data_IF_481253256214
#
_entry.id   IF_481253256214
#
_cell.length_a   1.000
_cell.length_b   1.000
_cell.length_c   1.000
_cell.angle_alpha   90.00
_cell.angle_beta   90.00
_cell.angle_gamma   90.00
#
_symmetry.space_group_name_H-M   'P 1'
#
loop_
_entity.id
_entity.type
_entity.pdbx_description
1 polymer ?
#
# COMPACT_ATOMS: atom_id res chain seq x y z
N UNK A 1 -23.96 -22.48 33.20
CA UNK A 1 -23.76 -22.91 32.02
C UNK A 1 -24.74 -23.66 31.36
N UNK A 2 -25.53 -22.97 30.57
CA UNK A 2 -27.07 -23.26 30.15
C UNK A 2 -26.39 -24.81 28.71
N UNK A 3 -27.19 -25.58 29.08
CA UNK A 3 -27.65 -26.35 27.46
C UNK A 3 -27.84 -26.00 26.61
N UNK A 4 -28.52 -24.96 26.17
CA UNK A 4 -28.94 -23.98 25.09
C UNK A 4 -27.56 -23.38 24.60
N UNK A 5 -26.42 -23.44 25.37
CA UNK A 5 -25.43 -22.80 24.25
C UNK A 5 -24.71 -23.63 23.96
N UNK A 6 -24.91 -25.38 24.47
CA UNK A 6 -24.13 -26.64 23.68
C UNK A 6 -24.99 -27.03 21.80
N UNK A 7 -25.72 -26.38 22.45
CA UNK A 7 -26.26 -27.52 20.94
C UNK A 7 -26.19 -25.98 19.61
N UNK A 8 -25.94 -24.61 19.92
CA UNK A 8 -25.17 -23.64 18.71
C UNK A 8 -24.36 -23.84 18.46
N UNK A 9 -23.10 -25.00 19.33
CA UNK A 9 -22.13 -24.99 18.67
C UNK A 9 -21.77 -26.00 17.81
N UNK A 10 -22.28 -26.87 17.57
CA UNK A 10 -22.31 -27.90 16.55
C UNK A 10 -22.88 -27.61 15.46
N UNK A 11 -23.81 -26.59 14.65
CA UNK A 11 -24.18 -26.21 13.75
C UNK A 11 -23.23 -25.58 12.89
N UNK A 12 -22.31 -24.90 13.91
CA UNK A 12 -21.44 -24.39 13.13
C UNK A 12 -20.45 -24.91 12.23
N UNK A 13 -20.40 -26.12 12.63
CA UNK A 13 -18.76 -27.14 12.43
C UNK A 13 -19.31 -28.04 11.15
N UNK A 14 -20.61 -27.88 10.44
CA UNK A 14 -20.66 -28.53 8.77
C UNK A 14 -20.32 -27.52 7.96
N UNK A 15 -20.14 -26.62 8.02
CA UNK A 15 -20.03 -25.57 6.30
C UNK A 15 -18.60 -25.44 5.84
N UNK A 16 -17.74 -26.60 6.21
CA UNK A 16 -16.11 -26.50 5.89
C UNK A 16 -15.80 -27.41 4.91
N UNK A 17 -15.87 -27.97 4.01
CA UNK A 17 -14.73 -28.50 2.98
C UNK A 17 -15.89 -28.82 2.07
N UNK A 18 -15.12 -28.31 0.40
CA UNK A 18 -14.97 -28.86 -0.47
C UNK A 18 -14.92 -27.92 -1.78
N UNK A 19 -13.13 -27.53 -1.41
CA UNK A 19 -12.66 -26.54 -3.04
C UNK A 19 -11.28 -27.00 -2.74
N UNK A 20 -11.33 -27.86 -4.01
CA UNK A 20 -9.90 -28.52 -4.21
C UNK A 20 -8.76 -27.88 -5.14
N UNK A 21 -7.88 -27.39 -4.84
CA UNK A 21 -6.85 -27.41 -6.25
C UNK A 21 -5.87 -28.57 -6.02
N UNK A 22 -5.68 -29.65 -7.20
CA UNK A 22 -4.69 -30.15 -7.99
C UNK A 22 -3.87 -29.36 -8.15
N UNK A 23 -2.60 -29.21 -7.89
CA UNK A 23 -1.24 -28.63 -9.29
C UNK A 23 -0.01 -29.74 -8.78
N UNK A 24 0.52 -30.04 -9.52
CA UNK A 24 1.48 -30.69 -9.92
C UNK A 24 2.68 -30.52 -9.43
N UNK A 25 3.57 -31.20 -8.66
CA UNK A 25 5.13 -31.11 -8.37
C UNK A 25 5.71 -31.12 -9.31
N UNK A 26 6.85 -30.14 -9.82
CA UNK A 26 7.52 -30.28 -10.57
C UNK A 26 8.62 -29.43 -10.62
N UNK A 27 9.58 -31.11 -9.83
CA UNK A 27 11.14 -30.27 -9.58
C UNK A 27 11.57 -30.18 -10.64
N UNK A 28 12.58 -29.66 -11.24
CA UNK A 28 13.42 -29.64 -12.04
C UNK A 28 14.72 -29.17 -11.26
N UNK A 29 15.48 -29.96 -10.45
CA UNK A 29 16.74 -29.93 -10.35
C UNK A 29 17.96 -29.24 -10.97
N UNK A 30 18.45 -28.27 -11.19
CA UNK A 30 19.88 -28.59 -11.91
C UNK A 30 20.90 -27.83 -10.62
N UNK A 31 21.58 -28.27 -10.31
CA UNK A 31 22.96 -28.00 -9.85
C UNK A 31 24.43 -28.21 -10.90
N UNK A 32 25.15 -27.48 -10.69
CA UNK A 32 26.28 -27.06 -11.57
C UNK A 32 27.36 -26.81 -10.40
N UNK A 33 28.11 -27.81 -10.33
CA UNK A 33 29.35 -27.51 -9.22
C UNK A 33 29.90 -26.97 -10.42
N UNK A 34 30.89 -26.12 -9.94
CA UNK A 34 32.10 -25.69 -10.80
C UNK A 34 33.33 -25.41 -9.97
N UNK A 35 34.56 -26.55 -10.08
CA UNK A 35 35.52 -26.29 -9.68
C UNK A 35 36.71 -25.60 -9.11
N UNK A 36 37.02 -25.33 -8.04
CA UNK A 36 38.38 -25.31 -7.53
C UNK A 36 39.71 -25.46 -8.25
N UNK A 37 40.35 -24.17 -8.26
CA UNK A 37 41.66 -24.33 -9.24
C UNK A 37 42.83 -23.23 -8.95
N UNK A 38 43.25 -23.65 -8.03
CA UNK A 38 45.00 -22.98 -7.84
C UNK A 38 45.61 -23.75 -8.74
N UNK A 39 46.22 -22.72 -9.66
CA UNK A 39 47.53 -22.56 -10.37
C UNK A 39 48.55 -21.08 -10.23
N UNK A 40 49.30 -21.35 -9.91
CA UNK A 40 50.26 -20.43 -9.47
C UNK A 40 51.41 -20.52 -10.64
N UNK A 41 51.51 -19.48 -12.14
CA UNK A 41 52.40 -19.24 -12.94
C UNK A 41 52.34 -17.97 -13.23
N UNK A 42 53.77 -17.47 -13.10
CA UNK A 42 54.52 -16.06 -13.35
C UNK A 42 54.23 -15.94 -15.06
N UNK A 43 53.75 -14.42 -14.71
CA UNK A 43 53.92 -13.13 -16.02
C UNK A 43 53.85 -13.63 -17.11
N UNK A 44 53.11 -12.47 -18.27
CA UNK A 44 53.43 -10.93 -18.76
C UNK A 44 52.99 -9.94 -18.58
N UNK A 45 53.25 -9.02 -18.39
CA UNK A 45 52.77 -7.74 -18.67
C UNK A 45 51.01 -7.88 -18.98
N UNK A 46 49.79 -7.07 -18.58
CA UNK A 46 48.33 -7.02 -19.20
C UNK A 46 48.36 -6.30 -20.64
N UNK A 47 48.41 -6.49 -21.58
CA UNK A 47 47.69 -5.56 -23.02
C UNK A 47 46.73 -5.10 -22.00
N UNK A 48 46.34 -3.42 -22.50
CA UNK A 48 44.82 -2.66 -22.21
C UNK A 48 43.83 -3.03 -22.43
N UNK A 49 43.06 -3.58 -21.32
CA UNK A 49 41.76 -4.40 -21.76
C UNK A 49 40.98 -3.21 -21.33
N UNK A 50 40.36 -3.08 -23.08
CA UNK A 50 39.52 -2.32 -23.62
C UNK A 50 38.15 -2.64 -22.70
N UNK A 51 37.59 -2.12 -21.61
CA UNK A 51 36.59 -1.86 -20.84
C UNK A 51 35.49 -2.29 -21.66
N UNK A 52 34.72 -3.69 -21.78
CA UNK A 52 33.60 -3.63 -22.42
C UNK A 52 32.83 -2.84 -22.37
N UNK A 53 31.44 -2.18 -22.81
CA UNK A 53 30.75 -1.04 -22.49
C UNK A 53 29.86 -2.18 -21.75
N UNK A 54 29.66 -1.34 -20.46
CA UNK A 54 28.35 -2.37 -19.52
C UNK A 54 27.31 -1.91 -20.57
N UNK A 55 26.49 -3.21 -20.05
CA UNK A 55 25.01 -3.03 -21.05
C UNK A 55 24.42 -1.90 -20.52
N UNK A 56 24.00 -0.76 -20.96
CA UNK A 56 23.10 -0.15 -21.22
C UNK A 56 21.88 -0.51 -20.72
N UNK A 57 21.11 -0.62 -19.77
CA UNK A 57 19.48 -1.01 -19.32
C UNK A 57 18.78 -1.18 -20.55
N UNK A 58 17.71 -1.49 -20.94
CA UNK A 58 17.12 -1.95 -21.99
C UNK A 58 15.45 -0.78 -21.38
N UNK A 59 15.50 0.51 -22.42
CA UNK A 59 14.83 1.02 -22.53
C UNK A 59 13.29 0.38 -22.36
N UNK A 60 12.79 0.55 -20.76
CA UNK A 60 11.11 -0.04 -20.84
C UNK A 60 10.22 0.05 -22.16
N UNK A 61 9.48 -0.58 -22.16
CA UNK A 61 8.33 -0.98 -23.19
C UNK A 61 7.27 0.43 -23.40
N UNK A 62 6.63 0.93 -23.98
CA UNK A 62 5.96 2.01 -23.68
C UNK A 62 5.12 1.54 -23.04
N UNK A 63 4.44 -0.30 -22.94
CA UNK A 63 3.82 -1.07 -22.26
C UNK A 63 3.91 -0.45 -20.20
N UNK A 64 5.03 -1.07 -20.88
CA UNK A 64 5.43 -1.10 -18.81
C UNK A 64 5.41 0.38 -18.37
N UNK A 65 5.95 1.27 -19.28
CA UNK A 65 5.85 2.82 -18.52
C UNK A 65 4.54 3.41 -18.47
N UNK A 66 3.04 2.61 -19.36
CA UNK A 66 2.08 2.90 -18.82
C UNK A 66 1.78 1.91 -17.47
N UNK A 67 2.07 0.87 -17.02
CA UNK A 67 2.03 0.19 -16.24
C UNK A 67 2.54 0.86 -14.25
N UNK A 68 3.80 1.30 -15.00
CA UNK A 68 4.83 2.45 -13.71
C UNK A 68 4.09 3.34 -13.17
N UNK A 69 3.71 3.96 -14.45
CA UNK A 69 2.78 4.90 -14.28
C UNK A 69 0.78 5.14 -12.96
N UNK A 70 0.71 4.10 -13.76
CA UNK A 70 -1.00 3.98 -13.27
C UNK A 70 -0.81 3.31 -11.84
N UNK A 71 0.33 2.37 -11.28
CA UNK A 71 0.72 1.65 -10.38
C UNK A 71 1.25 3.05 -9.04
N UNK A 72 1.65 3.65 -9.80
CA UNK A 72 2.62 5.07 -8.80
C UNK A 72 0.91 5.98 -8.43
N UNK A 73 -0.36 5.99 -9.78
CA UNK A 73 -1.45 7.18 -9.55
C UNK A 73 -2.05 6.15 -8.42
N UNK A 74 -2.55 4.97 -8.41
CA UNK A 74 -2.84 3.74 -7.34
C UNK A 74 -3.02 3.89 -6.05
N UNK A 75 -1.34 3.93 -6.01
CA UNK A 75 -0.80 4.27 -4.79
C UNK A 75 -0.91 5.42 -4.16
N UNK A 76 -0.80 6.39 -4.62
CA UNK A 76 -0.93 7.79 -4.22
C UNK A 76 -2.47 8.18 -4.04
N UNK A 77 -3.42 7.84 -4.68
CA UNK A 77 -4.98 7.96 -4.13
C UNK A 77 -5.59 6.95 -3.89
N UNK A 78 -4.98 6.07 -2.89
CA UNK A 78 -5.23 4.41 -2.10
C UNK A 78 -6.37 5.51 -1.27
N UNK A 79 -6.21 6.57 -0.78
CA UNK A 79 -7.08 7.40 0.43
C UNK A 79 -8.22 7.38 -0.06
N UNK A 80 -8.43 7.96 -1.45
CA UNK A 80 -10.02 7.65 -2.10
C UNK A 80 -11.09 6.81 -2.34
N UNK A 81 -10.12 5.51 -2.24
CA UNK A 81 -11.11 4.45 -2.45
C UNK A 81 -10.81 3.56 -1.44
N UNK A 82 -9.79 3.47 -0.36
CA UNK A 82 -9.57 2.99 0.79
C UNK A 82 -9.17 3.47 1.91
N UNK A 83 -10.73 4.15 2.74
CA UNK A 83 -10.19 4.98 4.11
C UNK A 83 -9.92 3.91 5.15
N UNK A 84 -9.14 4.22 5.64
CA UNK A 84 -8.31 3.98 6.67
C UNK A 84 -9.13 3.77 8.27
N UNK A 85 -9.73 2.62 8.61
CA UNK A 85 -10.67 2.75 9.33
C UNK A 85 -10.33 3.04 10.75
N UNK A 86 -10.84 4.11 11.47
CA UNK A 86 -10.36 4.76 12.56
C UNK A 86 -11.06 4.15 13.36
N UNK A 87 -9.91 3.94 14.47
CA UNK A 87 -9.93 3.18 15.87
C UNK A 87 -11.45 3.71 16.66
N UNK A 88 -11.90 2.96 17.07
CA UNK A 88 -12.89 2.62 17.88
C UNK A 88 -13.20 2.14 19.04
N UNK A 89 -13.49 3.94 20.18
CA UNK A 89 -13.87 3.53 21.22
C UNK A 89 -14.71 2.37 21.65
N UNK A 90 -14.61 0.87 21.99
CA UNK A 90 -15.81 0.57 22.85
C UNK A 90 -15.58 0.04 24.34
N UNK A 91 -17.22 0.19 24.28
CA UNK A 91 -17.21 0.06 25.74
C UNK A 91 -16.80 -1.29 26.10
N UNK A 92 -15.71 -1.78 27.11
CA UNK A 92 -15.80 -2.92 27.75
C UNK A 92 -16.97 -3.64 28.18
N UNK A 93 -16.78 -4.96 27.50
CA UNK A 93 -17.15 -5.86 28.56
C UNK A 93 -17.58 -5.88 29.89
N UNK A 94 -18.58 -5.82 30.52
CA UNK A 94 -18.90 -5.43 32.53
C UNK A 94 -17.79 -6.77 32.72
N UNK A 95 -18.12 -7.84 32.26
CA UNK A 95 -17.40 -9.28 32.68
C UNK A 95 -15.62 -9.54 32.67
N UNK A 96 -15.09 -8.17 31.79
CA UNK A 96 -13.67 -8.36 32.20
C UNK A 96 -13.01 -8.02 33.00
N UNK A 97 -12.12 -8.24 33.63
CA UNK A 97 -11.05 -7.89 34.65
C UNK A 97 -10.60 -6.04 34.67
N UNK A 98 -10.39 -5.58 35.37
CA UNK A 98 -10.08 -4.11 35.43
C UNK A 98 -8.88 -3.78 35.21
N UNK A 99 -7.91 -5.12 34.77
CA UNK A 99 -6.85 -4.95 34.00
C UNK A 99 -6.63 -5.00 32.78
N UNK A 100 -7.57 -6.26 32.25
CA UNK A 100 -7.92 -5.99 30.75
C UNK A 100 -8.69 -4.67 30.20
N UNK A 101 -9.54 -4.25 31.20
CA UNK A 101 -9.99 -3.05 30.50
C UNK A 101 -9.08 -2.03 30.29
N UNK A 102 -7.98 -1.73 31.30
CA UNK A 102 -6.65 -1.10 31.37
C UNK A 102 -6.07 -1.12 30.06
N UNK A 103 -5.52 -2.62 30.01
CA UNK A 103 -4.58 -2.60 28.92
C UNK A 103 -5.29 -2.93 27.44
N UNK A 104 -6.33 -2.89 27.19
CA UNK A 104 -7.48 -2.36 25.91
C UNK A 104 -7.21 -0.76 25.93
N UNK A 105 -7.62 -0.34 26.94
CA UNK A 105 -7.74 1.39 26.88
C UNK A 105 -6.78 1.68 26.27
N UNK A 106 -5.60 1.20 27.20
CA UNK A 106 -3.89 1.65 26.09
C UNK A 106 -3.71 1.38 24.69
N UNK A 107 -4.19 -0.09 24.25
CA UNK A 107 -3.89 -0.40 23.29
C UNK A 107 -5.02 0.37 21.95
N UNK A 108 -5.96 0.57 22.46
CA UNK A 108 -6.78 1.67 21.83
C UNK A 108 -6.03 3.28 21.55
N UNK A 109 -5.60 3.77 22.61
CA UNK A 109 -4.87 4.67 22.82
C UNK A 109 -3.61 4.99 22.00
N UNK A 110 -3.00 3.89 21.89
CA UNK A 110 -1.48 3.65 20.70
C UNK A 110 -2.47 3.97 19.06
N UNK A 111 -3.21 2.95 19.12
CA UNK A 111 -3.69 2.79 17.48
C UNK A 111 -4.60 4.32 17.31
N UNK A 112 -5.25 5.09 18.21
CA UNK A 112 -5.32 6.72 17.80
C UNK A 112 -4.31 7.35 17.72
N UNK A 113 -2.70 7.31 18.54
CA UNK A 113 -1.86 7.71 17.70
C UNK A 113 -1.13 7.12 16.70
N UNK A 114 -1.14 5.91 16.44
CA UNK A 114 -0.40 5.79 15.11
C UNK A 114 -1.69 6.33 14.13
N UNK A 115 -2.54 6.14 13.90
CA UNK A 115 -3.89 6.90 13.08
C UNK A 115 -4.39 8.48 12.83
N UNK A 116 -3.81 8.83 14.05
CA UNK A 116 -3.17 10.29 13.75
C UNK A 116 -2.10 10.80 13.33
N UNK A 117 -1.12 10.09 13.40
CA UNK A 117 0.35 10.16 12.85
C UNK A 117 0.33 10.08 11.35
N UNK A 118 -0.27 8.64 10.91
CA UNK A 118 -0.49 7.68 9.82
C UNK A 118 -1.20 8.62 8.56
N UNK A 119 -2.50 9.09 8.99
CA UNK A 119 -3.09 9.80 8.15
C UNK A 119 -2.12 11.25 7.19
N UNK A 120 -1.64 12.20 7.85
CA UNK A 120 -1.22 13.12 7.37
C UNK A 120 -0.07 12.44 6.58
N UNK A 121 0.77 11.60 6.92
CA UNK A 121 2.24 11.22 6.26
C UNK A 121 2.18 10.17 5.20
N UNK A 122 0.63 9.69 5.15
CA UNK A 122 -0.10 9.03 3.99
C UNK A 122 -0.41 10.08 3.14
N UNK A 123 -0.83 11.15 3.40
CA UNK A 123 -1.13 12.26 2.64
C UNK A 123 -0.16 12.90 2.04
N UNK A 124 0.94 13.24 2.68
CA UNK A 124 2.06 13.70 1.89
C UNK A 124 2.90 13.14 1.04
N UNK A 125 3.05 11.53 1.34
CA UNK A 125 4.00 10.46 0.89
C UNK A 125 2.95 10.93 -0.83
N UNK A 126 1.43 10.21 -0.68
CA UNK A 126 0.59 10.55 -1.53
C UNK A 126 0.81 11.71 -2.89
N UNK A 127 1.12 12.82 -2.08
CA UNK A 127 0.83 14.48 -2.62
C UNK A 127 2.40 13.98 -3.87
N UNK A 128 3.77 13.51 -2.91
CA UNK A 128 4.82 14.09 -3.25
C UNK A 128 5.08 12.54 -4.49
N UNK A 129 4.38 11.44 -4.25
CA UNK A 129 4.64 10.60 -5.31
C UNK A 129 3.73 11.02 -6.95
N UNK A 130 2.61 11.98 -6.27
CA UNK A 130 1.58 12.57 -7.56
C UNK A 130 2.67 13.74 -8.39
N UNK A 131 3.29 14.10 -7.46
CA UNK A 131 4.43 15.43 -8.20
C UNK A 131 5.38 14.72 -8.78
N UNK A 132 6.24 13.79 -8.19
CA UNK A 132 6.89 12.99 -9.09
C UNK A 132 6.59 11.89 -10.42
N UNK A 133 5.20 12.37 -10.42
CA UNK A 133 4.74 11.81 -12.05
C UNK A 133 6.07 12.39 -13.01
N UNK A 134 5.91 11.54 -13.81
CA UNK A 134 6.81 12.09 -14.82
C UNK A 134 5.43 12.51 -15.86
N UNK A 135 5.80 12.99 -17.45
CA UNK A 135 4.69 13.08 -18.39
C UNK A 135 3.21 12.40 -18.67
N UNK A 136 2.34 12.58 -18.64
CA UNK A 136 1.18 12.00 -18.98
C UNK A 136 1.46 11.21 -20.11
N UNK A 137 1.19 9.52 -20.09
CA UNK A 137 1.16 8.59 -21.19
C UNK A 137 0.01 8.78 -21.73
N UNK A 138 -1.33 9.19 -20.60
CA UNK A 138 -2.45 9.32 -21.85
C UNK A 138 -3.01 10.29 -21.33
N UNK A 139 -4.00 10.61 -22.53
CA UNK A 139 -4.79 12.03 -22.82
C UNK A 139 -5.47 12.53 -21.71
N UNK A 140 -5.37 13.42 -20.74
CA UNK A 140 -6.21 13.86 -19.68
C UNK A 140 -5.94 12.96 -18.24
N UNK A 141 -4.62 12.62 -18.29
CA UNK A 141 -4.00 11.45 -17.04
C UNK A 141 -3.72 12.80 -16.09
N UNK A 142 -2.88 13.78 -16.55
CA UNK A 142 -2.73 14.96 -15.84
C UNK A 142 -3.87 15.89 -15.36
N UNK A 143 -4.92 16.36 -15.79
CA UNK A 143 -5.69 16.48 -15.32
C UNK A 143 -6.69 16.16 -14.05
N UNK A 144 -6.90 14.50 -14.41
CA UNK A 144 -6.78 13.67 -13.00
C UNK A 144 -6.07 13.51 -11.94
N UNK A 145 -5.07 13.63 -12.59
CA UNK A 145 -3.78 13.52 -11.48
C UNK A 145 -3.72 15.02 -10.77
N UNK A 146 -3.87 15.85 -11.57
CA UNK A 146 -4.37 17.63 -11.11
C UNK A 146 -5.36 17.38 -9.60
N UNK A 147 -6.97 16.84 -10.22
CA UNK A 147 -7.49 17.04 -9.37
C UNK A 147 -7.26 16.28 -8.07
N UNK A 148 -6.50 15.14 -8.29
CA UNK A 148 -6.02 14.53 -6.47
C UNK A 148 -5.09 15.25 -6.19
N UNK A 149 -4.11 15.43 -6.48
CA UNK A 149 -2.88 16.64 -6.04
C UNK A 149 -3.74 17.61 -5.00
N UNK A 150 -4.33 18.25 -5.91
CA UNK A 150 -5.50 19.34 -5.32
C UNK A 150 -6.05 19.30 -3.78
N UNK A 151 -7.10 18.19 -3.99
CA UNK A 151 -7.67 17.59 -3.08
C UNK A 151 -7.03 17.08 -2.02
N UNK A 152 -5.71 16.60 -2.08
CA UNK A 152 -4.72 15.61 -0.94
C UNK A 152 -4.38 17.25 0.05
N UNK A 153 -3.75 17.92 -1.47
CA UNK A 153 -3.32 19.69 -0.68
C UNK A 153 -3.91 20.39 0.50
N UNK A 154 -5.39 20.11 0.17
CA UNK A 154 -6.11 20.65 1.47
C UNK A 154 -6.82 19.83 2.32
N UNK A 155 -6.74 18.74 2.18
CA UNK A 155 -6.52 17.99 3.09
C UNK A 155 -5.86 17.58 3.86
N UNK A 156 -4.33 17.63 3.78
CA UNK A 156 -2.89 17.80 4.67
C UNK A 156 -2.48 19.08 5.80
N UNK A 157 -3.09 20.02 5.65
CA UNK A 157 -3.01 20.84 6.64
C UNK A 157 -4.68 20.87 7.49
N UNK A 158 -5.26 20.22 7.19
CA UNK A 158 -6.75 20.15 8.18
C UNK A 158 -6.50 19.01 8.90
N UNK A 159 -5.59 17.94 8.19
CA UNK A 159 -5.06 16.65 9.24
C UNK A 159 -3.95 16.54 10.06
N UNK A 160 -3.15 17.43 9.74
CA UNK A 160 -1.93 17.99 10.17
C UNK A 160 -1.98 18.66 11.42
N UNK A 161 -3.42 19.72 11.93
CA UNK A 161 -3.98 19.89 13.13
C UNK A 161 -4.07 19.36 13.54
N UNK A 162 -4.39 17.79 13.70
CA UNK A 162 -4.86 16.94 14.73
C UNK A 162 -3.47 15.58 15.24
N UNK A 163 -2.42 16.14 14.43
CA UNK A 163 -1.52 15.05 14.95
C UNK A 163 -0.89 14.85 16.34
N UNK A 164 -0.95 14.04 16.78
CA UNK A 164 -0.55 13.58 18.10
C UNK A 164 0.33 14.33 18.49
N UNK A 165 0.32 14.92 20.20
CA UNK A 165 1.93 15.54 20.91
C UNK A 165 1.77 14.77 22.09
N UNK A 166 3.37 14.65 22.63
CA UNK A 166 2.96 13.99 23.84
C UNK A 166 2.08 13.80 25.23
N UNK A 167 1.37 14.72 25.28
CA UNK A 167 1.16 14.83 26.42
C UNK A 167 -0.77 15.23 25.84
N UNK A 168 -1.66 14.56 24.29
CA UNK A 168 -2.75 14.87 23.74
C UNK A 168 -3.55 14.34 24.46
N UNK A 169 -4.52 15.13 25.61
CA UNK A 169 -5.76 14.45 25.63
C UNK A 169 -6.89 14.86 24.34
N UNK A 170 -7.58 13.99 24.79
CA UNK A 170 -8.87 14.31 23.51
C UNK A 170 -8.44 13.42 22.28
N UNK A 171 -7.97 12.69 22.14
CA UNK A 171 -7.50 11.61 21.02
C UNK A 171 -8.70 11.08 20.37
N UNK A 172 -9.69 10.46 21.42
CA UNK A 172 -11.40 10.35 20.63
C UNK A 172 -11.84 11.07 19.47
N UNK A 173 -11.64 12.32 19.85
CA UNK A 173 -12.28 13.62 19.47
C UNK A 173 -11.35 13.76 18.13
N UNK A 174 -10.38 14.06 18.18
CA UNK A 174 -9.01 14.20 16.84
C UNK A 174 -9.01 13.45 16.13
N UNK A 175 -9.62 11.70 16.68
CA UNK A 175 -9.67 10.46 15.43
C UNK A 175 -10.90 10.82 14.60
N UNK A 176 -11.96 11.00 15.33
CA UNK A 176 -13.18 11.44 14.66
C UNK A 176 -13.29 12.25 13.94
N UNK A 177 -12.34 13.32 14.31
CA UNK A 177 -12.60 14.91 13.39
C UNK A 177 -11.60 14.17 12.20
N UNK A 178 -10.49 13.56 12.14
CA UNK A 178 -9.38 13.15 11.02
C UNK A 178 -10.33 11.98 10.11
N UNK A 179 -11.30 11.12 10.62
CA UNK A 179 -11.97 9.94 10.05
C UNK A 179 -13.08 10.73 9.41
N UNK A 180 -13.31 11.41 9.52
CA UNK A 180 -14.67 12.50 8.75
C UNK A 180 -14.11 13.30 7.32
N UNK A 181 -12.79 13.90 7.99
CA UNK A 181 -12.36 14.62 6.84
C UNK A 181 -11.90 13.73 5.95
N UNK A 182 -11.17 12.50 5.98
CA UNK A 182 -11.25 11.39 5.07
C UNK A 182 -11.92 10.53 4.86
N UNK A 183 -13.05 10.75 5.05
CA UNK A 183 -14.66 10.18 4.79
C UNK A 183 -14.96 11.00 3.20
N UNK A 184 -15.18 12.44 3.95
CA UNK A 184 -15.36 13.48 3.11
C UNK A 184 -14.50 13.71 1.67
N UNK A 185 -13.42 13.18 2.01
CA UNK A 185 -12.52 13.67 0.77
C UNK A 185 -12.81 12.98 -0.69
N UNK A 186 -12.60 13.26 -1.58
CA UNK A 186 -13.29 13.67 -3.10
C UNK A 186 -12.05 14.53 -3.70
N UNK A 187 -11.67 13.62 -4.85
CA UNK A 187 -10.74 14.59 -6.26
C UNK A 187 -11.61 15.78 -6.77
N UNK A 188 -10.84 16.87 -7.08
CA UNK A 188 -11.47 17.80 -7.73
C UNK A 188 -11.49 17.82 -9.40
N UNK A 189 -11.48 16.91 -9.67
CA UNK A 189 -11.51 16.74 -11.48
C UNK A 189 -12.00 15.44 -11.79
N UNK A 190 -11.69 14.77 -12.86
CA UNK A 190 -12.17 13.62 -13.57
C UNK A 190 -11.76 12.33 -12.69
N UNK A 191 -12.57 11.55 -12.21
CA UNK A 191 -11.86 11.06 -11.43
C UNK A 191 -11.06 9.40 -12.32
N UNK A 192 -10.06 8.28 -11.54
CA UNK A 192 -9.51 7.70 -12.55
C UNK A 192 -10.54 6.43 -13.23
N UNK A 193 -11.51 5.95 -12.60
CA UNK A 193 -12.51 5.24 -12.75
C UNK A 193 -12.97 5.60 -14.70
N UNK A 194 -13.77 7.21 -14.46
CA UNK A 194 -13.26 7.86 -15.89
C UNK A 194 -12.35 7.61 -16.82
N UNK A 195 -11.12 7.67 -16.38
CA UNK A 195 -10.13 7.33 -17.10
C UNK A 195 -9.92 6.04 -18.16
N UNK A 196 -9.86 5.20 -17.01
CA UNK A 196 -9.45 4.12 -17.22
C UNK A 196 -10.38 3.55 -17.97
N UNK A 197 -12.09 3.97 -18.46
CA UNK A 197 -13.23 3.33 -19.04
C UNK A 197 -13.32 4.26 -20.63
N UNK A 198 -12.19 5.10 -20.60
CA UNK A 198 -11.95 5.95 -22.00
C UNK A 198 -11.35 5.26 -22.83
N UNK A 199 -9.74 5.02 -21.77
CA UNK A 199 -8.60 4.48 -22.28
C UNK A 199 -8.28 3.08 -22.37
N UNK A 200 -8.86 1.80 -23.10
CA UNK A 200 -8.40 0.81 -22.81
C UNK A 200 -7.24 0.01 -22.94
N UNK A 201 -6.05 1.08 -23.25
CA UNK A 201 -4.81 0.47 -22.69
C UNK A 201 -4.31 1.01 -21.65
N UNK A 202 -4.58 1.84 -20.50
CA UNK A 202 -4.52 1.96 -18.99
C UNK A 202 -5.43 1.30 -18.45
N UNK A 203 -6.50 0.23 -19.05
CA UNK A 203 -7.64 -0.46 -18.33
C UNK A 203 -6.35 -1.75 -18.12
N UNK A 204 -5.56 -2.40 -19.14
CA UNK A 204 -4.85 -3.36 -19.44
C UNK A 204 -4.09 -3.26 -18.73
N UNK A 205 -3.22 -1.67 -18.41
CA UNK A 205 -1.73 -1.53 -17.41
C UNK A 205 -2.69 -1.64 -15.97
N UNK A 206 -3.46 -1.03 -15.56
CA UNK A 206 -4.21 -0.82 -14.24
C UNK A 206 -4.26 -2.40 -14.14
N UNK A 207 -4.78 -3.56 -14.83
CA UNK A 207 -5.00 -4.95 -14.42
C UNK A 207 -3.71 -5.73 -13.89
N UNK A 208 -2.44 -5.12 -14.56
CA UNK A 208 -1.02 -5.10 -14.20
C UNK A 208 -0.27 -4.47 -13.11
N UNK A 209 -0.88 -3.48 -12.96
CA UNK A 209 -0.58 -2.45 -11.82
C UNK A 209 -1.07 -3.06 -10.27
N UNK A 210 0.75 -3.63 -9.50
CA UNK A 210 -0.13 -4.00 -8.16
C UNK A 210 -0.57 -3.13 -7.29
N UNK A 211 -0.14 -1.90 -7.42
CA UNK A 211 -1.02 -1.01 -6.33
C UNK A 211 -2.60 -0.78 -6.76
N UNK A 212 -2.79 -0.94 -8.20
CA UNK A 212 -4.45 -0.51 -8.28
C UNK A 212 -4.91 -2.53 -7.88
N UNK A 213 -4.80 -3.25 -7.22
CA UNK A 213 -5.05 -4.27 -6.72
C UNK A 213 -5.77 -4.26 -5.24
N UNK A 214 -6.29 -5.30 -4.61
CA UNK A 214 -6.28 -5.31 -2.90
C UNK A 214 -5.07 -5.29 -2.16
N UNK A 215 -3.96 -5.68 -2.63
CA UNK A 215 -3.01 -5.94 -2.50
C UNK A 215 -1.68 -4.44 -2.22
N UNK A 216 -2.45 -3.92 -2.87
CA UNK A 216 -1.68 -2.47 -2.88
C UNK A 216 -1.54 -1.98 -1.59
N UNK A 217 -0.29 -0.80 -1.56
CA UNK A 217 -0.53 -0.40 -0.01
C UNK A 217 -0.32 1.01 -0.25
N UNK A 218 -0.47 1.79 0.58
CA UNK A 218 -0.67 3.16 1.26
C UNK A 218 1.02 4.00 1.23
N UNK A 219 1.60 4.73 0.26
CA UNK A 219 2.37 5.11 0.54
C UNK A 219 3.18 5.45 1.72
N UNK A 220 4.56 5.70 1.81
CA UNK A 220 5.32 5.90 3.15
C UNK A 220 6.22 6.94 2.56
N UNK A 221 6.47 7.68 3.88
CA UNK A 221 6.98 9.09 3.76
C UNK A 221 8.75 8.62 3.12
N UNK A 222 9.18 9.11 2.13
CA UNK A 222 10.53 8.35 1.63
C UNK A 222 10.78 7.06 1.07
N UNK A 223 9.92 6.37 1.01
CA UNK A 223 9.95 5.19 0.08
C UNK A 223 9.74 4.80 -1.12
N UNK A 224 8.97 6.01 -1.34
CA UNK A 224 8.41 5.68 -3.08
C UNK A 224 7.42 5.30 -3.09
N UNK A 225 7.47 4.55 -4.48
CA UNK A 225 6.08 3.47 -4.83
C UNK A 225 6.29 2.25 -4.06
N UNK A 226 4.95 1.68 -3.22
CA UNK A 226 4.99 0.27 -2.39
C UNK A 226 5.44 -0.51 -2.84
N UNK A 227 6.23 -1.24 -2.94
CA UNK A 227 6.18 -2.81 -3.42
C UNK A 227 5.49 -3.92 -2.40
N UNK A 228 4.73 -4.76 -2.92
CA UNK A 228 4.78 -5.85 -1.83
C UNK A 228 5.65 -6.68 -1.54
N UNK A 229 5.81 -7.23 -0.36
CA UNK A 229 6.79 -8.25 -0.11
C UNK A 229 6.60 -9.89 0.42
#
# INVERSE_FOLDING_TARGET
MNEQQRERAEELSVKVRTSTPGIGLSVLLVAALGMVGCSSGNEPAPPAASKAPAARPASPTPDQDLVTWIDRVCAATRLFNEKPEAPKLEAPDGSLSDQVIRDSAALTFLEMQAYLSDIPDITRASIDLLEGLGPEPVKGGDATVAGYRSALRRLLPEVEKYRPTRNDNGLPEKTRKVAKLVDELKTDGPDLADLVAREPALAQARAKAVNCGPDGMFPQPGEGVPTPR
#
